data_IF_912307134527
#
_entry.id   IF_912307134527
#
_cell.length_a   1.000
_cell.length_b   1.000
_cell.length_c   1.000
_cell.angle_alpha   90.00
_cell.angle_beta   90.00
_cell.angle_gamma   90.00
#
_symmetry.space_group_name_H-M   'P 1'
#
loop_
_entity.id
_entity.type
_entity.pdbx_description
1 polymer ?
#
# COMPACT_ATOMS: atom_id res chain seq x y z
N UNK A 1 -26.31 -4.79 -8.53
CA UNK A 1 -26.09 -5.36 -9.62
C UNK A 1 -24.40 -5.73 -10.24
N UNK A 2 -23.55 -4.55 -10.26
CA UNK A 2 -22.23 -4.53 -10.51
C UNK A 2 -21.12 -5.73 -9.80
N UNK A 3 -21.57 -5.63 -8.12
CA UNK A 3 -20.97 -6.48 -6.91
C UNK A 3 -21.10 -8.42 -7.48
N UNK A 4 -22.23 -8.56 -8.24
CA UNK A 4 -22.61 -10.12 -8.58
C UNK A 4 -21.96 -10.33 -9.81
N UNK A 5 -21.87 -9.19 -10.52
CA UNK A 5 -20.58 -8.86 -12.22
C UNK A 5 -19.73 -10.05 -11.64
N UNK A 6 -18.96 -9.37 -10.64
CA UNK A 6 -17.44 -9.76 -10.12
C UNK A 6 -16.79 -10.87 -10.01
N UNK A 7 -17.82 -11.48 -9.81
CA UNK A 7 -17.83 -12.92 -9.53
C UNK A 7 -16.84 -13.08 -8.43
N UNK A 8 -15.82 -13.79 -9.23
CA UNK A 8 -14.67 -15.00 -7.95
C UNK A 8 -13.60 -13.50 -7.89
N UNK A 9 -13.24 -12.74 -8.79
CA UNK A 9 -12.60 -11.83 -8.59
C UNK A 9 -12.62 -10.84 -8.00
N UNK A 10 -13.73 -10.40 -7.22
CA UNK A 10 -14.40 -9.67 -6.31
C UNK A 10 -14.61 -10.22 -4.98
N UNK A 11 -14.70 -11.53 -4.96
CA UNK A 11 -14.95 -11.88 -3.60
C UNK A 11 -13.32 -12.09 -3.09
N UNK A 12 -12.05 -12.77 -4.16
CA UNK A 12 -10.76 -12.93 -3.97
C UNK A 12 -10.48 -11.08 -3.45
N UNK A 13 -10.75 -10.24 -4.03
CA UNK A 13 -10.30 -9.35 -4.18
C UNK A 13 -10.70 -8.57 -2.72
N UNK A 14 -11.97 -8.65 -2.33
CA UNK A 14 -12.15 -8.02 -0.84
C UNK A 14 -11.59 -8.88 0.20
N UNK A 15 -11.56 -10.04 0.00
CA UNK A 15 -11.40 -10.95 0.82
C UNK A 15 -9.45 -10.57 1.24
N UNK A 16 -8.90 -10.46 0.04
CA UNK A 16 -7.44 -9.67 0.77
C UNK A 16 -7.14 -8.93 1.01
N UNK A 17 -8.53 -7.44 0.08
CA UNK A 17 -7.87 -6.23 0.99
C UNK A 17 -8.18 -6.55 2.50
N UNK A 18 -9.52 -6.77 3.24
CA UNK A 18 -9.78 -7.27 4.54
C UNK A 18 -8.76 -7.69 5.10
N UNK A 19 -8.17 -8.96 4.70
CA UNK A 19 -7.01 -9.45 5.43
C UNK A 19 -5.86 -8.53 5.49
N UNK A 20 -5.40 -7.94 4.47
CA UNK A 20 -4.09 -6.69 4.69
C UNK A 20 -4.27 -5.70 5.42
N UNK A 21 -5.83 -4.88 5.08
CA UNK A 21 -5.56 -3.64 6.28
C UNK A 21 -5.90 -4.43 7.87
N UNK A 22 -6.45 -5.44 8.15
CA UNK A 22 -6.06 -6.16 9.37
C UNK A 22 -5.00 -6.56 9.73
N UNK A 23 -3.95 -7.29 8.61
CA UNK A 23 -2.66 -7.73 8.75
C UNK A 23 -1.97 -6.24 8.91
N UNK A 24 -2.32 -5.01 8.63
CA UNK A 24 -1.24 -4.11 8.74
C UNK A 24 -0.95 -3.32 10.36
N UNK A 25 -2.77 -3.41 10.71
CA UNK A 25 -3.29 -2.80 11.91
C UNK A 25 -2.44 -3.46 13.31
N UNK A 26 -2.52 -5.04 12.96
CA UNK A 26 -1.88 -5.98 14.11
C UNK A 26 -0.32 -5.70 13.96
N UNK A 27 0.32 -5.55 12.72
CA UNK A 27 1.55 -5.46 12.68
C UNK A 27 1.80 -4.40 13.23
N UNK A 28 1.47 -2.92 13.02
CA UNK A 28 1.82 -1.70 13.97
C UNK A 28 2.17 -2.33 15.54
N UNK A 29 0.62 -2.99 16.15
CA UNK A 29 0.73 -2.91 16.98
C UNK A 29 1.99 -4.07 18.11
N UNK A 30 2.22 -4.82 17.13
CA UNK A 30 3.11 -5.81 17.38
C UNK A 30 4.72 -5.48 17.08
N UNK A 31 4.89 -4.92 16.08
CA UNK A 31 6.11 -4.47 16.10
C UNK A 31 6.18 -2.76 15.78
N UNK A 32 7.62 -2.08 15.43
CA UNK A 32 7.64 -0.89 15.57
C UNK A 32 7.32 -0.55 13.99
N UNK A 33 6.76 0.76 13.22
CA UNK A 33 5.70 1.31 12.42
C UNK A 33 7.02 0.93 10.95
N UNK A 34 8.53 1.55 11.51
CA UNK A 34 9.58 1.43 10.30
C UNK A 34 9.75 -0.11 10.09
N UNK A 35 9.66 -1.33 10.84
CA UNK A 35 9.59 -2.41 10.86
C UNK A 35 8.42 -2.37 9.66
N UNK A 36 7.71 -2.75 10.04
CA UNK A 36 6.22 -2.43 8.87
C UNK A 36 6.28 -2.14 7.65
N UNK A 37 6.60 -0.69 7.10
CA UNK A 37 6.79 0.20 6.13
C UNK A 37 8.28 -0.72 5.29
N UNK A 38 9.01 -1.08 6.08
CA UNK A 38 10.11 -2.03 5.52
C UNK A 38 9.47 -3.20 5.05
N UNK A 39 8.96 -3.98 5.76
CA UNK A 39 8.18 -5.23 5.25
C UNK A 39 7.14 -4.85 4.20
N UNK A 40 5.97 -3.91 3.96
CA UNK A 40 5.37 -3.34 2.46
C UNK A 40 6.09 -3.11 2.04
N UNK A 41 7.56 -2.13 1.94
CA UNK A 41 8.26 -2.01 0.52
C UNK A 41 8.87 -2.90 -0.01
N UNK A 42 8.60 -4.45 0.28
CA UNK A 42 8.62 -5.50 -0.90
C UNK A 42 7.17 -5.87 -1.71
N UNK A 43 6.42 -5.14 -1.19
CA UNK A 43 5.13 -5.25 -2.23
C UNK A 43 5.32 -5.15 -3.84
N UNK A 44 6.38 -4.08 -4.08
CA UNK A 44 6.36 -4.21 -5.78
C UNK A 44 7.31 -5.38 -5.63
N UNK A 45 7.98 -6.19 -5.18
CA UNK A 45 9.02 -7.16 -5.84
C UNK A 45 7.88 -8.37 -5.73
N UNK A 46 7.46 -8.65 -4.49
CA UNK A 46 5.67 -9.40 -4.81
C UNK A 46 5.49 -9.81 -6.08
N UNK A 47 4.26 -8.53 -5.99
CA UNK A 47 3.98 -7.79 -7.35
C UNK A 47 4.27 -8.51 -8.86
N UNK A 48 5.83 -8.12 -8.82
CA UNK A 48 6.48 -8.31 -9.93
C UNK A 48 6.33 -10.03 -10.08
N UNK A 49 7.12 -10.78 -9.28
CA UNK A 49 7.43 -12.37 -8.97
C UNK A 49 5.58 -12.60 -9.43
N UNK A 50 4.74 -12.11 -8.74
CA UNK A 50 3.05 -12.78 -8.61
C UNK A 50 2.10 -12.73 -9.90
N UNK A 51 3.04 -11.25 -10.37
CA UNK A 51 2.60 -11.12 -11.72
C UNK A 51 3.08 -11.95 -12.57
N UNK A 52 4.02 -12.21 -12.96
CA UNK A 52 5.13 -13.00 -13.62
C UNK A 52 4.32 -14.62 -13.76
N UNK A 53 4.07 -14.84 -12.48
CA UNK A 53 3.60 -16.38 -12.59
C UNK A 53 2.24 -17.00 -12.94
N UNK A 54 1.17 -15.44 -12.36
CA UNK A 54 -0.56 -15.89 -12.78
C UNK A 54 -0.90 -15.38 -13.89
N UNK A 55 0.18 -14.15 -14.03
CA UNK A 55 -0.34 -12.79 -15.25
C UNK A 55 0.50 -13.36 -16.67
N UNK A 56 1.67 -13.93 -15.98
CA UNK A 56 2.76 -14.38 -17.32
C UNK A 56 3.15 -12.81 -17.77
N UNK A 57 2.87 -11.71 -17.07
CA UNK A 57 3.50 -10.41 -17.48
C UNK A 57 5.14 -10.56 -16.94
N UNK A 58 6.18 -10.43 -17.43
CA UNK A 58 7.14 -10.22 -17.22
C UNK A 58 7.78 -8.64 -17.12
N UNK A 59 7.87 -7.79 -15.88
CA UNK A 59 8.73 -6.77 -15.66
C UNK A 59 9.68 -6.42 -16.32
N UNK A 60 9.97 -5.10 -17.45
CA UNK A 60 10.65 -4.48 -17.79
C UNK A 60 11.89 -4.73 -16.77
N UNK A 61 12.78 -4.52 -17.62
CA UNK A 61 14.26 -4.76 -16.47
C UNK A 61 14.93 -3.38 -15.70
N UNK A 62 13.97 -2.18 -16.37
CA UNK A 62 13.92 -0.48 -15.75
C UNK A 62 13.15 -0.95 -14.61
N UNK A 63 12.26 -2.05 -14.53
CA UNK A 63 10.72 -1.82 -13.15
C UNK A 63 11.68 -2.41 -12.02
N UNK A 64 12.31 -3.74 -12.59
CA UNK A 64 13.32 -4.64 -11.62
C UNK A 64 14.35 -3.25 -10.79
N UNK A 65 15.07 -2.65 -11.94
CA UNK A 65 16.23 -1.64 -11.29
C UNK A 65 15.53 -0.77 -10.60
N UNK A 66 14.63 -0.07 -10.77
CA UNK A 66 13.62 0.58 -9.58
C UNK A 66 12.85 0.20 -8.56
N UNK A 67 12.80 -1.45 -8.08
CA UNK A 67 12.05 -1.86 -7.15
C UNK A 67 13.22 -2.35 -6.22
N UNK A 68 14.45 -2.79 -7.02
CA UNK A 68 15.75 -2.80 -5.98
C UNK A 68 16.24 -1.66 -5.44
N UNK A 69 16.23 -0.58 -5.88
CA UNK A 69 16.66 1.19 -5.63
C UNK A 69 16.01 1.56 -4.69
N UNK A 70 14.33 1.52 -4.77
CA UNK A 70 13.18 2.46 -3.98
C UNK A 70 13.74 1.23 -2.58
N UNK A 71 13.51 -0.07 -2.67
CA UNK A 71 13.80 -0.80 -0.97
C UNK A 71 14.75 -1.02 -0.67
N UNK A 72 15.94 -0.69 -0.97
CA UNK A 72 17.03 -0.65 -0.90
C UNK A 72 17.42 0.90 -0.37
N UNK A 73 16.22 1.82 -0.63
CA UNK A 73 16.18 3.59 -0.01
C UNK A 73 15.35 3.22 1.13
N UNK A 74 14.45 2.60 1.21
CA UNK A 74 13.35 2.12 2.46
C UNK A 74 14.31 1.57 3.32
N UNK A 75 14.99 0.34 3.10
CA UNK A 75 16.05 -0.09 3.96
C UNK A 75 16.75 1.02 4.46
N UNK A 76 17.11 1.73 3.98
CA UNK A 76 18.40 2.60 4.49
C UNK A 76 17.50 3.95 5.31
N UNK A 77 16.18 4.48 5.00
CA UNK A 77 15.63 4.98 5.85
C UNK A 77 15.41 4.72 7.12
N UNK A 78 14.74 3.52 7.51
CA UNK A 78 14.54 2.77 8.49
C UNK A 78 15.60 1.81 9.56
N UNK A 79 16.81 1.85 8.67
CA UNK A 79 17.75 1.50 9.10
C UNK A 79 17.87 1.44 10.79
N UNK A 80 18.12 2.52 11.42
CA UNK A 80 18.12 2.83 12.71
C UNK A 80 17.28 2.75 13.42
N UNK A 81 15.83 2.70 13.01
CA UNK A 81 14.37 2.10 13.46
C UNK A 81 14.25 0.74 13.67
N UNK A 82 14.81 -0.09 13.06
CA UNK A 82 14.93 -1.36 13.22
C UNK A 82 15.17 -2.03 14.24
N UNK A 83 14.06 -2.88 14.67
CA UNK A 83 13.86 -3.90 16.19
C UNK A 83 14.14 -5.06 15.74
N UNK A 84 14.90 -6.23 15.97
CA UNK A 84 15.14 -7.37 15.58
C UNK A 84 14.33 -8.46 16.68
N UNK A 85 13.85 -7.45 17.53
CA UNK A 85 13.07 -8.69 18.73
C UNK A 85 11.78 -9.41 18.33
N UNK A 86 10.91 -8.27 17.06
CA UNK A 86 9.17 -8.36 16.76
C UNK A 86 8.85 -9.65 15.40
N UNK A 87 9.23 -10.77 16.00
CA UNK A 87 9.27 -11.98 14.44
C UNK A 87 7.33 -11.93 14.23
N UNK A 88 6.73 -11.96 15.43
CA UNK A 88 5.01 -11.89 14.81
C UNK A 88 4.70 -10.45 14.13
N UNK A 89 5.22 -9.38 14.85
CA UNK A 89 5.01 -7.74 13.81
C UNK A 89 5.71 -8.38 12.28
N UNK A 90 6.68 -8.13 12.56
CA UNK A 90 7.41 -8.29 11.30
C UNK A 90 6.91 -9.10 10.27
N UNK A 91 6.34 -10.41 10.42
CA UNK A 91 6.01 -11.48 9.54
C UNK A 91 4.65 -11.16 9.17
N UNK A 92 3.75 -10.29 10.09
CA UNK A 92 2.45 -9.79 9.76
C UNK A 92 2.59 -8.35 8.54
N UNK A 93 3.58 -7.80 9.20
CA UNK A 93 4.18 -6.90 8.02
C UNK A 93 3.87 -7.20 6.36
N UNK A 94 5.01 -8.74 6.62
CA UNK A 94 5.18 -9.37 5.21
C UNK A 94 3.61 -9.82 4.74
N UNK A 95 3.19 -10.45 5.56
CA UNK A 95 1.73 -10.97 5.01
C UNK A 95 1.17 -9.72 4.29
N UNK A 96 0.65 -8.44 4.76
CA UNK A 96 0.10 -6.95 4.35
C UNK A 96 1.23 -7.13 3.02
N UNK A 97 2.41 -6.88 3.23
CA UNK A 97 3.11 -6.57 1.86
C UNK A 97 2.36 -7.62 0.36
N UNK A 98 2.42 -9.37 0.89
CA UNK A 98 1.84 -10.12 -0.22
C UNK A 98 0.48 -9.59 -0.66
N UNK A 99 0.06 -9.16 1.28
CA UNK A 99 -1.66 -8.94 0.25
C UNK A 99 -1.96 -7.46 -0.29
N UNK A 100 -0.86 -6.76 -0.27
CA UNK A 100 -0.82 -5.71 -1.53
C UNK A 100 -0.74 -6.01 -2.90
N UNK A 101 0.51 -6.91 -3.02
CA UNK A 101 0.49 -7.53 -3.88
C UNK A 101 -0.20 -8.17 -4.90
N UNK A 102 -0.46 -9.32 -4.03
CA UNK A 102 -1.89 -10.24 -4.46
C UNK A 102 -3.01 -9.02 -4.95
N UNK A 103 -3.66 -8.41 -4.10
CA UNK A 103 -4.81 -7.54 -4.45
C UNK A 103 -4.44 -6.64 -6.10
N UNK A 104 -3.16 -6.06 -6.28
CA UNK A 104 -2.81 -5.32 -7.28
C UNK A 104 -3.13 -6.62 -8.65
N UNK A 105 -2.28 -7.72 -8.31
CA UNK A 105 -2.70 -8.58 -9.59
C UNK A 105 -3.76 -9.28 -9.61
N UNK A 106 -4.87 -9.10 -8.53
CA UNK A 106 -6.30 -9.62 -9.03
C UNK A 106 -6.83 -8.34 -9.69
N UNK A 107 -6.88 -6.80 -9.50
CA UNK A 107 -7.23 -6.01 -9.68
C UNK A 107 -6.48 -6.26 -11.43
N UNK A 108 -5.23 -6.33 -11.64
CA UNK A 108 -4.95 -6.28 -12.97
C UNK A 108 -5.45 -7.43 -13.86
N UNK A 109 -5.75 -8.48 -12.87
CA UNK A 109 -5.96 -9.96 -14.04
C UNK A 109 -7.49 -9.54 -14.71
N UNK A 110 -8.44 -8.72 -13.71
CA UNK A 110 -9.93 -8.18 -13.49
C UNK A 110 -10.09 -6.84 -14.66
N UNK A 111 -9.29 -6.52 -15.72
CA UNK A 111 -8.73 -5.11 -16.53
C UNK A 111 -10.17 -4.77 -16.66
N UNK A 112 -11.26 -5.54 -17.42
CA UNK A 112 -12.24 -5.29 -17.54
C UNK A 112 -14.03 -5.06 -17.15
N UNK A 113 -13.55 -5.06 -15.68
CA UNK A 113 -14.57 -4.98 -14.28
C UNK A 113 -14.32 -4.17 -13.33
N UNK A 114 -14.66 -3.27 -12.98
CA UNK A 114 -14.46 -2.55 -11.76
C UNK A 114 -14.43 -3.27 -10.46
N UNK A 115 -13.36 -3.40 -9.84
CA UNK A 115 -13.26 -3.68 -8.59
C UNK A 115 -13.62 -3.02 -7.00
N UNK A 116 -13.89 -1.75 -7.90
CA UNK A 116 -14.31 -0.96 -6.83
C UNK A 116 -15.67 -0.78 -6.19
N UNK A 117 -16.81 -1.69 -6.49
CA UNK A 117 -17.43 -2.06 -5.46
C UNK A 117 -16.92 -3.42 -4.33
N UNK A 118 -16.39 -3.84 -4.56
CA UNK A 118 -15.86 -4.88 -4.07
C UNK A 118 -14.67 -4.53 -2.96
N UNK A 119 -13.88 -3.60 -3.59
CA UNK A 119 -12.86 -2.56 -2.38
C UNK A 119 -13.86 -2.19 -1.32
N UNK A 120 -15.29 -1.68 -1.56
CA UNK A 120 -16.37 -1.23 -0.21
C UNK A 120 -16.75 -1.83 0.35
N UNK A 121 -17.49 -3.35 -0.28
CA UNK A 121 -17.07 -4.41 0.66
C UNK A 121 -16.04 -5.08 1.67
N UNK A 122 -14.67 -5.02 0.78
CA UNK A 122 -13.59 -5.50 1.63
C UNK A 122 -13.57 -4.57 2.86
N UNK A 123 -13.68 -3.19 2.65
CA UNK A 123 -13.91 -2.09 3.76
C UNK A 123 -14.59 -2.26 4.68
N UNK A 124 -15.88 -2.65 3.82
CA UNK A 124 -17.27 -2.78 5.01
C UNK A 124 -16.98 -4.01 6.28
N UNK A 125 -16.38 -4.76 5.97
CA UNK A 125 -16.25 -6.07 6.30
C UNK A 125 -14.75 -5.82 7.16
N UNK A 126 -14.03 -5.06 6.89
CA UNK A 126 -13.13 -4.56 7.96
C UNK A 126 -13.51 -3.98 9.34
N UNK A 127 -14.58 -2.74 8.98
CA UNK A 127 -14.96 -1.76 9.89
C UNK A 127 -16.07 -3.14 10.21
N UNK A 128 -16.89 -4.17 10.40
CA UNK A 128 -17.98 -4.59 11.08
C UNK A 128 -16.50 -5.83 12.03
N UNK A 129 -15.40 -6.24 11.50
CA UNK A 129 -14.74 -6.68 12.15
C UNK A 129 -13.92 -5.84 13.49
N UNK A 130 -13.90 -4.87 13.04
CA UNK A 130 -12.89 -4.06 13.80
C UNK A 130 -14.00 -3.40 14.86
N UNK A 131 -15.23 -3.23 14.93
CA UNK A 131 -16.52 -3.15 16.15
C UNK A 131 -16.02 -4.14 16.94
N UNK A 132 -16.01 -6.06 16.22
CA UNK A 132 -16.19 -6.61 17.76
C UNK A 132 -14.85 -6.13 18.73
N UNK A 133 -13.56 -5.55 18.26
CA UNK A 133 -12.91 -5.16 19.40
C UNK A 133 -12.90 -3.70 20.08
N UNK A 134 -13.74 -3.02 19.74
CA UNK A 134 -14.19 -2.03 20.33
C UNK A 134 -14.93 -2.15 21.59
N UNK A 135 -14.09 -1.94 22.59
CA UNK A 135 -15.38 -1.64 23.81
C UNK A 135 -16.09 -0.70 24.25
N UNK A 136 -15.58 0.90 23.88
CA UNK A 136 -16.46 2.07 23.36
C UNK A 136 -16.41 2.91 22.24
N UNK A 137 -17.55 3.47 21.79
CA UNK A 137 -16.75 4.38 20.64
C UNK A 137 -17.49 6.06 21.32
N UNK A 138 -17.10 6.48 22.22
CA UNK A 138 -16.44 8.01 22.29
C UNK A 138 -16.29 8.89 20.88
N UNK A 139 -17.01 9.47 20.46
CA UNK A 139 -16.78 10.93 20.08
C UNK A 139 -16.93 11.70 20.75
N UNK A 140 -15.74 12.77 20.39
CA UNK A 140 -15.55 13.83 21.04
C UNK A 140 -15.67 15.29 20.74
N UNK A 141 -15.55 16.31 20.75
CA UNK A 141 -15.36 17.63 20.27
C UNK A 141 -15.87 17.93 18.49
N UNK A 142 -15.33 17.97 17.62
CA UNK A 142 -15.22 18.10 16.51
C UNK A 142 -14.96 16.48 15.63
N UNK A 143 -14.96 15.64 16.05
CA UNK A 143 -14.73 13.81 15.09
C UNK A 143 -15.89 13.66 14.48
N UNK A 144 -17.27 14.36 14.44
CA UNK A 144 -18.69 14.32 13.75
C UNK A 144 -17.79 14.96 12.68
N UNK A 145 -17.20 15.88 12.71
CA UNK A 145 -16.86 16.43 11.27
C UNK A 145 -15.64 16.18 10.48
N UNK A 146 -14.57 15.66 11.51
CA UNK A 146 -12.96 15.34 11.10
C UNK A 146 -13.29 14.30 10.26
N UNK A 147 -13.77 12.93 11.35
CA UNK A 147 -13.20 11.62 10.66
C UNK A 147 -14.15 11.67 9.45
N UNK A 148 -15.51 12.05 9.12
CA UNK A 148 -16.01 12.09 7.98
C UNK A 148 -15.41 12.33 6.99
N UNK A 149 -14.46 13.52 7.23
CA UNK A 149 -13.87 14.48 5.95
C UNK A 149 -12.99 13.69 5.65
N UNK A 150 -11.77 13.37 6.62
CA UNK A 150 -11.14 12.15 6.72
C UNK A 150 -11.13 10.72 5.74
N UNK A 151 -12.43 10.38 6.33
CA UNK A 151 -13.10 9.07 6.04
C UNK A 151 -12.91 9.14 3.73
N UNK A 152 -13.47 10.40 3.25
CA UNK A 152 -13.47 10.47 2.29
C UNK A 152 -12.56 11.12 1.69
N UNK A 153 -11.54 12.22 1.81
CA UNK A 153 -10.73 12.74 1.62
C UNK A 153 -9.16 11.57 1.38
N UNK A 154 -8.92 11.14 2.63
CA UNK A 154 -8.11 10.20 3.19
C UNK A 154 -7.62 8.45 2.25
N UNK A 155 -9.44 8.32 2.81
CA UNK A 155 -9.32 6.84 2.38
C UNK A 155 -10.23 6.37 1.22
N UNK A 156 -11.65 7.21 1.24
CA UNK A 156 -12.70 6.64 0.02
C UNK A 156 -11.95 6.80 -1.39
N UNK A 157 -11.22 8.68 -1.23
CA UNK A 157 -11.19 8.51 -3.01
C UNK A 157 -9.58 8.18 -3.14
N UNK A 158 -8.47 7.75 -2.31
CA UNK A 158 -7.30 7.17 -2.73
C UNK A 158 -7.35 5.67 -3.01
N UNK A 159 -8.10 4.96 -2.31
CA UNK A 159 -8.73 3.80 -2.76
C UNK A 159 -9.45 3.32 -3.79
N UNK A 160 -10.08 4.47 -4.03
CA UNK A 160 -11.10 4.14 -5.41
C UNK A 160 -9.58 4.55 -6.73
N UNK A 161 -8.97 5.60 -6.29
CA UNK A 161 -7.77 5.40 -7.49
C UNK A 161 -6.54 4.28 -7.75
N UNK A 162 -6.31 3.88 -6.70
CA UNK A 162 -5.51 2.43 -6.38
C UNK A 162 -5.91 1.55 -6.51
N UNK A 163 -7.34 1.33 -6.44
CA UNK A 163 -7.98 -0.07 -7.45
C UNK A 163 -8.56 0.33 -8.74
N UNK A 164 -8.24 1.54 -9.31
CA UNK A 164 -8.64 1.76 -10.80
C UNK A 164 -7.16 1.48 -11.03
N UNK A 165 -5.88 1.87 -10.75
CA UNK A 165 -4.59 1.58 -11.34
C UNK A 165 -4.17 0.59 -11.87
N UNK A 166 -4.63 -0.71 -11.24
CA UNK A 166 -3.86 -1.72 -12.34
C UNK A 166 -4.37 -2.23 -13.18
N UNK A 167 -5.33 -1.35 -13.70
CA UNK A 167 -5.95 -1.56 -14.89
C UNK A 167 -5.38 -0.82 -16.23
N UNK A 168 -4.63 0.54 -15.79
CA UNK A 168 -3.86 0.76 -16.87
C UNK A 168 -2.12 0.89 -16.92
N UNK A 169 -1.56 0.43 -15.19
CA UNK A 169 -0.59 0.09 -15.23
C UNK A 169 0.21 -1.40 -14.54
N UNK A 170 1.12 -2.12 -14.68
CA UNK A 170 1.23 -2.77 -14.03
C UNK A 170 0.96 -3.24 -12.40
N UNK A 171 0.82 -4.17 -12.02
CA UNK A 171 0.76 -4.31 -10.90
C UNK A 171 1.86 -4.26 -9.92
N UNK A 172 3.00 -4.59 -10.48
CA UNK A 172 4.47 -4.10 -9.86
C UNK A 172 4.63 -2.28 -9.51
N UNK A 173 4.08 -2.02 -10.62
CA UNK A 173 4.20 -0.47 -11.30
C UNK A 173 3.46 0.67 -9.85
N UNK A 174 2.38 0.01 -9.82
CA UNK A 174 1.35 0.41 -8.56
C UNK A 174 1.93 0.21 -7.44
N UNK A 175 2.46 -0.85 -6.66
CA UNK A 175 3.05 -1.00 -5.76
C UNK A 175 4.39 -0.09 -5.39
N UNK A 176 4.98 0.45 -6.43
CA UNK A 176 6.11 0.94 -6.32
C UNK A 176 5.99 2.45 -6.24
N UNK A 177 4.65 2.93 -6.68
CA UNK A 177 3.76 3.92 -6.46
C UNK A 177 3.66 4.44 -4.93
N UNK A 178 3.47 3.32 -3.94
CA UNK A 178 2.76 3.23 -3.12
C UNK A 178 4.32 3.87 -1.91
N UNK A 179 5.46 3.35 -2.16
CA UNK A 179 6.68 3.94 -1.58
C UNK A 179 6.85 5.17 -1.68
N UNK A 180 5.99 6.08 -2.60
CA UNK A 180 5.85 7.68 -2.70
C UNK A 180 5.68 7.63 -0.93
N UNK A 181 4.76 7.41 -0.81
CA UNK A 181 3.69 7.84 0.94
C UNK A 181 4.59 7.57 2.23
N UNK A 182 5.96 6.56 1.69
CA UNK A 182 7.34 6.79 2.96
C UNK A 182 7.56 7.91 2.45
N UNK A 183 7.96 8.71 1.94
CA UNK A 183 8.66 10.16 1.70
C UNK A 183 7.63 11.29 2.24
N UNK A 184 6.26 11.32 1.81
CA UNK A 184 5.38 12.18 1.41
C UNK A 184 4.32 12.41 3.16
N UNK A 185 4.71 11.33 3.97
CA UNK A 185 3.88 11.42 5.02
C UNK A 185 5.36 11.82 6.43
N UNK A 186 6.41 11.84 6.17
CA UNK A 186 6.92 12.92 6.76
C UNK A 186 7.36 13.89 6.60
N UNK A 187 7.23 14.38 4.88
CA UNK A 187 6.96 15.56 4.43
C UNK A 187 6.06 16.80 4.96
N UNK A 188 4.94 15.70 4.84
CA UNK A 188 3.48 16.30 5.17
C UNK A 188 3.72 16.74 6.90
N UNK A 189 4.10 15.87 7.59
CA UNK A 189 4.64 16.36 9.52
C UNK A 189 5.62 17.46 9.86
N UNK A 190 6.47 17.38 8.53
CA UNK A 190 8.01 18.14 8.81
C UNK A 190 7.12 20.02 8.48
N UNK A 191 5.88 20.11 7.47
CA UNK A 191 5.56 21.10 6.99
C UNK A 191 4.07 21.29 8.27
N UNK A 192 3.47 20.96 8.78
CA UNK A 192 2.60 20.96 9.29
C UNK A 192 2.60 21.49 11.12
N UNK A 193 3.74 20.15 12.04
CA UNK A 193 3.93 19.87 12.97
C UNK A 193 5.21 20.82 13.01
N UNK A 194 6.20 20.93 12.36
CA UNK A 194 7.37 21.50 11.81
C UNK A 194 8.24 20.40 12.68
N UNK A 195 8.31 19.10 12.65
CA UNK A 195 9.11 17.57 12.98
C UNK A 195 10.04 17.83 11.88
N UNK A 196 11.23 17.95 12.09
CA UNK A 196 12.22 18.02 11.25
C UNK A 196 12.78 16.03 10.67
N UNK A 197 12.24 15.78 9.52
CA UNK A 197 13.07 14.38 9.07
C UNK A 197 14.04 14.46 9.34
N UNK A 198 14.56 13.04 9.57
CA UNK A 198 15.97 12.46 9.62
C UNK A 198 16.85 12.56 8.86
N UNK A 199 17.88 13.04 8.41
CA UNK A 199 19.01 12.65 7.35
C UNK A 199 18.52 11.43 6.42
N UNK A 200 18.38 10.69 6.76
CA UNK A 200 18.03 9.20 6.20
C UNK A 200 16.90 9.58 5.46
N UNK A 201 16.26 9.94 6.06
CA UNK A 201 14.88 9.91 5.51
C UNK A 201 14.99 11.18 4.35
N UNK A 202 15.52 12.21 4.19
CA UNK A 202 15.74 13.32 3.23
C UNK A 202 16.39 12.38 2.08
N UNK A 203 17.68 11.87 2.48
CA UNK A 203 18.53 11.20 1.11
C UNK A 203 17.52 10.27 0.79
N UNK A 204 17.03 8.90 1.07
CA UNK A 204 16.40 7.65 0.67
C UNK A 204 15.22 8.29 -0.04
N UNK A 205 14.65 9.25 0.63
CA UNK A 205 13.17 10.49 -0.22
C UNK A 205 13.99 10.96 -1.48
N UNK A 206 14.92 11.82 -1.72
CA UNK A 206 15.26 11.77 -2.47
C UNK A 206 15.54 10.85 -3.64
N UNK A 207 16.00 9.63 -3.35
CA UNK A 207 16.41 8.37 -4.07
C UNK A 207 15.07 7.67 -4.61
N UNK A 208 14.11 7.92 -3.84
CA UNK A 208 13.34 7.30 -4.25
C UNK A 208 12.18 8.00 -5.21
N UNK A 209 12.21 9.70 -4.85
CA UNK A 209 11.24 10.46 -5.86
C UNK A 209 11.98 10.73 -7.18
N UNK A 210 13.84 10.37 -7.24
CA UNK A 210 13.83 10.23 -8.82
C UNK A 210 13.89 9.17 -9.41
N UNK A 211 13.55 8.11 -8.66
CA UNK A 211 13.86 6.65 -9.34
C UNK A 211 12.87 6.26 -9.49
N UNK A 212 11.75 6.44 -9.63
CA UNK A 212 10.12 6.61 -9.57
C UNK A 212 9.82 7.43 -10.59
N UNK A 213 10.76 8.98 -10.56
CA UNK A 213 10.11 9.93 -11.70
C UNK A 213 11.09 9.48 -12.77
N UNK A 214 12.24 8.77 -12.91
CA UNK A 214 13.20 8.36 -14.02
C UNK A 214 12.58 7.24 -14.55
N UNK A 215 11.48 6.82 -13.98
CA UNK A 215 11.02 4.84 -14.34
C UNK A 215 9.93 5.51 -14.97
N UNK A 216 9.08 6.43 -14.29
CA UNK A 216 7.49 6.97 -15.15
C UNK A 216 8.19 7.79 -16.38
N UNK A 217 9.39 8.27 -16.46
CA UNK A 217 9.57 9.14 -17.80
C UNK A 217 9.99 7.99 -18.98
N UNK A 218 10.73 6.98 -18.64
CA UNK A 218 11.10 5.98 -19.19
C UNK A 218 10.08 4.90 -19.57
N UNK A 219 9.09 5.02 -18.90
CA UNK A 219 7.92 3.86 -19.45
C UNK A 219 6.85 4.64 -20.41
N UNK A 220 6.61 6.38 -20.37
CA UNK A 220 6.13 7.00 -21.48
C UNK A 220 6.55 7.04 -22.87
N UNK A 221 8.31 7.25 -22.94
CA UNK A 221 8.90 6.96 -23.83
C UNK A 221 8.63 5.70 -25.03
N UNK A 222 8.01 4.70 -24.38
CA UNK A 222 7.60 3.41 -24.60
C UNK A 222 6.21 3.37 -25.74
N UNK A 223 5.68 4.49 -25.52
CA UNK A 223 4.10 5.05 -26.17
C UNK A 223 4.49 5.77 -27.73
#
# INVERSE_FOLDING_TARGET
>A
AEIASNGWHGIAYAGTFTITNIMFVISIENTNVANTLIMIALAPMLSAIISLIFLKENPDQKTWVAIIITTLAVIFIFYNALDVGDFLGNFLGLVCATGLAVGAVIIRSAKKISLVPSAMVGKLMVALIALLFVDKLKLEGNDLTIIPLMCVMCVAIPFVLITLAPRYITAAEVNLFFLLETILGPLWVWLVIHEQPSIETIIGGIVIIFTIATHSVLALRKI
#
